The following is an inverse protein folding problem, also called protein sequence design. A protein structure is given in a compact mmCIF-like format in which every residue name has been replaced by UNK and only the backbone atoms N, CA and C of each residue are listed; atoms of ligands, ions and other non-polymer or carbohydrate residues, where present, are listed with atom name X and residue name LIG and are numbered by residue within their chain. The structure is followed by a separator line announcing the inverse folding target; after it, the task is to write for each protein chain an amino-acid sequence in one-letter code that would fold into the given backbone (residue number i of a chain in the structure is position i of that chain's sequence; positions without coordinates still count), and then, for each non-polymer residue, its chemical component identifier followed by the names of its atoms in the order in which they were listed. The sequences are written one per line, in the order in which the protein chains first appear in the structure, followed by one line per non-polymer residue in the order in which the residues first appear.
data_IF_349387431602
#
_entry.id   IF_349387431602
#
_cell.length_a   1.000
_cell.length_b   1.000
_cell.length_c   1.000
_cell.angle_alpha   90.00
_cell.angle_beta   90.00
_cell.angle_gamma   90.00
#
_symmetry.space_group_name_H-M   'P 1'
#
loop_
_entity.id
_entity.type
_entity.pdbx_description
1 polymer ?
#
# COMPACT_ATOMS: atom_id res chain seq x y z
N UNK A 1 -12.71 13.90 -2.38
CA UNK A 1 -12.26 13.65 -0.74
C UNK A 1 -10.70 13.24 -0.95
N UNK A 2 -9.96 13.44 0.16
CA UNK A 2 -8.33 13.20 -0.27
C UNK A 2 -8.70 11.70 0.64
N UNK A 3 -8.10 10.47 0.20
CA UNK A 3 -8.12 9.15 0.34
C UNK A 3 -7.06 9.03 1.31
N UNK A 4 -6.92 8.07 2.52
CA UNK A 4 -6.45 8.17 3.87
C UNK A 4 -5.97 6.73 3.66
N UNK A 5 -4.66 6.07 3.09
CA UNK A 5 -4.10 5.10 3.70
C UNK A 5 -3.27 4.70 4.89
N UNK A 6 -3.46 3.77 5.35
CA UNK A 6 -2.30 2.83 6.83
C UNK A 6 -1.21 2.13 6.01
N UNK A 7 -0.27 2.02 5.98
CA UNK A 7 0.89 1.58 5.79
C UNK A 7 1.36 0.56 6.96
N UNK A 8 1.58 -0.63 6.74
CA UNK A 8 1.88 -1.25 7.29
C UNK A 8 3.03 -2.09 7.37
N UNK A 9 4.36 -2.55 7.97
CA UNK A 9 5.16 -3.32 7.90
C UNK A 9 5.54 -4.00 9.02
N UNK A 10 5.29 -4.91 9.35
CA UNK A 10 5.78 -6.16 9.92
C UNK A 10 7.39 -6.63 9.74
N UNK A 11 7.78 -7.22 11.10
CA UNK A 11 9.25 -7.25 11.07
C UNK A 11 9.97 -8.72 9.86
N UNK A 12 8.59 -9.36 9.65
CA UNK A 12 9.21 -10.53 8.39
C UNK A 12 9.51 -9.58 7.00
N UNK A 13 9.29 -8.48 6.93
CA UNK A 13 9.31 -7.68 5.97
C UNK A 13 7.94 -7.71 4.95
N UNK A 14 7.08 -8.39 5.30
CA UNK A 14 5.57 -8.32 4.64
C UNK A 14 5.11 -7.03 5.28
N UNK A 15 3.84 -6.31 4.20
CA UNK A 15 3.66 -5.52 4.17
C UNK A 15 2.26 -5.20 3.45
N UNK A 16 1.58 -4.14 3.98
CA UNK A 16 0.30 -3.64 3.63
C UNK A 16 0.11 -1.92 3.11
N UNK A 17 -0.61 -1.98 2.57
CA UNK A 17 -1.12 -0.55 1.95
C UNK A 17 -2.99 -0.67 2.16
N UNK A 18 -3.34 -0.27 3.25
CA UNK A 18 -4.81 -0.64 3.24
C UNK A 18 -5.69 1.30 3.34
N UNK A 19 -6.76 1.04 2.82
CA UNK A 19 -7.85 2.01 2.69
C UNK A 19 -8.40 2.41 4.54
N UNK A 20 -7.95 3.67 4.45
CA UNK A 20 -8.57 3.53 6.55
C UNK A 20 -9.50 3.55 6.85
N UNK A 21 -10.60 3.64 5.66
CA UNK A 21 -11.93 3.89 5.90
C UNK A 21 -12.77 2.96 5.41
N UNK A 22 -11.76 1.50 5.32
CA UNK A 22 -12.23 0.29 5.33
C UNK A 22 -12.17 -0.71 6.80
N UNK A 23 -13.08 -1.35 6.68
CA UNK A 23 -13.11 -2.03 7.84
C UNK A 23 -12.67 -4.21 7.45
N UNK A 24 -13.01 -4.64 5.94
CA UNK A 24 -13.08 -5.88 5.57
C UNK A 24 -12.69 -5.47 3.97
N UNK A 25 -11.39 -5.26 3.91
CA UNK A 25 -10.74 -5.82 2.56
C UNK A 25 -11.20 -7.23 1.42
N UNK A 26 -11.39 -7.98 2.01
CA UNK A 26 -11.59 -8.95 1.59
C UNK A 26 -12.92 -9.04 0.63
N UNK A 27 -14.03 -8.07 0.75
CA UNK A 27 -15.20 -7.83 0.23
C UNK A 27 -14.75 -7.80 -1.32
N UNK A 28 -13.84 -6.89 -1.50
CA UNK A 28 -13.44 -6.50 -2.60
C UNK A 28 -13.31 -6.81 -4.07
N UNK A 29 -13.03 -6.17 -5.03
CA UNK A 29 -12.63 -7.48 -6.26
C UNK A 29 -11.12 -7.73 -6.29
N UNK A 30 -10.39 -8.20 -6.48
CA UNK A 30 -9.21 -8.38 -7.19
C UNK A 30 -8.86 -7.27 -8.11
N UNK A 31 -7.89 -6.99 -8.35
CA UNK A 31 -7.00 -5.68 -9.41
C UNK A 31 -6.75 -7.26 -10.57
N UNK A 32 -6.55 -6.64 -11.95
CA UNK A 32 -6.02 -7.71 -13.11
C UNK A 32 -4.61 -6.73 -13.15
N UNK A 33 -3.94 -6.82 -12.53
CA UNK A 33 -2.35 -6.31 -12.27
C UNK A 33 -1.42 -7.37 -11.96
N UNK A 34 -0.98 -8.16 -11.31
CA UNK A 34 -0.62 -9.20 -10.86
C UNK A 34 0.37 -9.18 -10.26
N UNK A 35 1.19 -7.82 -9.76
CA UNK A 35 2.38 -7.27 -9.44
C UNK A 35 2.75 -7.41 -8.04
N UNK A 36 1.70 -7.89 -6.82
CA UNK A 36 1.82 -7.90 -5.76
C UNK A 36 1.14 -9.44 -5.50
N UNK A 37 1.00 -9.58 -4.40
CA UNK A 37 0.39 -11.03 -4.01
C UNK A 37 -0.83 -10.96 -3.21
N UNK A 38 -1.50 -9.80 -2.85
CA UNK A 38 -2.94 -9.12 -3.09
C UNK A 38 -3.28 -7.68 -3.30
N UNK A 39 -3.94 -7.27 -4.05
CA UNK A 39 -4.49 -6.35 -4.72
C UNK A 39 -5.90 -5.79 -5.21
N UNK A 40 -6.51 -5.28 -4.17
CA UNK A 40 -7.84 -5.11 -4.06
C UNK A 40 -8.15 -3.52 -4.46
N UNK A 41 -9.49 -3.57 -5.40
CA UNK A 41 -10.35 -2.27 -5.93
C UNK A 41 -11.46 -2.09 -5.59
N UNK A 42 -12.26 -0.95 -5.81
CA UNK A 42 -13.57 -0.78 -5.83
C UNK A 42 -14.70 -1.25 -6.88
N UNK A 43 -15.37 -1.47 -7.25
CA UNK A 43 -16.38 -1.13 -8.33
C UNK A 43 -15.73 0.13 -9.68
N UNK A 44 -15.56 0.80 -9.16
CA UNK A 44 -15.06 2.08 -9.75
C UNK A 44 -13.33 2.55 -9.99
N UNK A 45 -12.93 0.98 -10.02
CA UNK A 45 -11.29 0.78 -9.83
C UNK A 45 -9.98 1.70 -9.25
N UNK A 46 -10.56 2.47 -7.73
CA UNK A 46 -10.00 2.79 -6.93
C UNK A 46 -9.55 2.18 -6.09
N UNK A 47 -7.96 2.00 -5.81
CA UNK A 47 -7.22 1.09 -4.74
C UNK A 47 -7.69 1.37 -3.74
N UNK A 48 -7.94 -0.60 -3.31
CA UNK A 48 -8.52 0.02 -1.49
C UNK A 48 -7.21 -1.10 -0.63
N UNK A 49 -6.50 -1.81 -0.93
CA UNK A 49 -5.82 -2.86 -0.30
C UNK A 49 -4.56 -3.50 -1.27
N UNK A 50 -3.23 -3.17 -0.65
CA UNK A 50 -2.06 -3.80 -1.65
C UNK A 50 -1.11 -4.68 -0.61
N UNK A 51 -1.01 -5.88 -0.60
CA UNK A 51 -0.04 -6.37 0.08
C UNK A 51 1.23 -7.43 -0.75
N UNK A 52 2.14 -7.63 0.53
CA UNK A 52 3.24 -8.28 -0.39
C UNK A 52 4.19 -8.87 0.74
N UNK A 53 4.83 -9.57 0.71
CA UNK A 53 6.54 -10.06 1.37
C UNK A 53 7.54 -9.07 0.77
N UNK A 54 7.54 -8.57 -0.90
CA UNK A 54 8.37 -7.82 -0.98
C UNK A 54 8.08 -6.82 -1.96
N UNK A 55 8.75 -5.63 -2.46
CA UNK A 55 8.74 -4.60 -3.48
C UNK A 55 9.42 -4.75 -4.66
N UNK A 56 9.34 -5.25 -5.16
CA UNK A 56 10.36 -5.87 -6.33
C UNK A 56 10.69 -4.20 -7.33
N UNK A 57 11.71 -4.00 -7.99
CA UNK A 57 11.56 -2.93 -9.18
C UNK A 57 10.41 -2.91 -10.45
N UNK A 58 10.35 -4.08 -10.93
CA UNK A 58 9.62 -4.32 -11.74
C UNK A 58 8.53 -4.16 -11.66
N UNK A 59 7.70 -4.06 -9.93
CA UNK A 59 6.40 -4.06 -9.59
C UNK A 59 6.49 -2.52 -9.52
N UNK A 60 7.00 -2.03 -9.37
CA UNK A 60 7.40 -0.43 -9.44
C UNK A 60 6.88 0.45 -10.72
N UNK A 61 7.97 -0.54 -11.77
CA UNK A 61 7.64 0.39 -12.44
C UNK A 61 6.57 -0.06 -13.38
N UNK A 62 5.94 -0.97 -13.11
CA UNK A 62 4.39 -1.03 -13.54
C UNK A 62 3.36 -0.10 -13.17
N UNK A 63 4.02 -0.37 -11.93
CA UNK A 63 2.88 0.79 -10.84
C UNK A 63 3.09 2.31 -11.62
N UNK A 64 4.07 2.94 -11.55
CA UNK A 64 4.50 3.98 -12.46
C UNK A 64 3.58 4.16 -13.60
N UNK A 65 2.92 3.45 -14.80
CA UNK A 65 2.67 3.60 -15.69
C UNK A 65 0.87 3.55 -15.62
N UNK A 66 0.66 2.39 -14.22
CA UNK A 66 -0.92 2.94 -13.94
C UNK A 66 -1.91 4.06 -13.35
N UNK A 67 -2.42 4.20 -14.06
CA UNK A 67 -3.09 6.01 -13.39
C UNK A 67 -3.78 5.66 -12.06
N UNK A 68 -4.23 4.52 -11.68
CA UNK A 68 -5.05 4.35 -10.29
C UNK A 68 -3.70 4.64 -9.43
N UNK A 69 -2.51 4.39 -9.28
CA UNK A 69 -1.44 4.78 -8.57
C UNK A 69 -0.58 6.30 -8.32
N UNK A 70 -1.04 7.36 -8.98
CA UNK A 70 -0.77 8.52 -9.31
C UNK A 70 -1.83 9.74 -8.81
N UNK A 71 -2.93 8.76 -7.67
CA UNK A 71 -3.58 9.66 -6.95
C UNK A 71 -2.47 10.01 -5.68
N UNK A 72 -2.64 11.30 -5.06
CA UNK A 72 -1.84 12.09 -4.01
C UNK A 72 -2.53 12.02 -3.53
N UNK A 73 -2.36 11.11 -2.06
CA UNK A 73 -3.22 10.13 -1.23
C UNK A 73 -2.25 10.55 0.18
N UNK A 74 -3.04 10.33 1.71
CA UNK A 74 -2.71 10.76 2.79
C UNK A 74 -1.86 9.38 3.41
N UNK A 75 -0.74 9.09 4.05
CA UNK A 75 -0.89 7.76 4.68
C UNK A 75 0.07 7.90 5.96
N UNK A 76 -0.32 7.24 6.84
CA UNK A 76 -0.19 6.70 8.05
C UNK A 76 0.72 5.74 8.05
N UNK A 77 2.03 5.87 8.45
CA UNK A 77 3.42 4.90 8.24
C UNK A 77 3.02 4.24 10.15
N UNK A 78 3.15 2.57 9.72
CA UNK A 78 3.03 2.25 11.44
C UNK A 78 4.34 0.47 10.81
N UNK A 79 5.08 0.58 12.01
CA UNK A 79 5.85 -0.52 12.27
C UNK A 79 5.33 -1.38 13.07
N UNK A 80 5.82 -2.57 12.58
CA UNK A 80 5.34 -3.64 13.67
C UNK A 80 6.55 -4.65 14.08
N UNK A 81 6.70 -4.63 15.07
CA UNK A 81 7.95 -5.74 15.60
C UNK A 81 7.47 -6.84 15.98
N UNK A 82 6.35 -7.35 15.23
CA UNK A 82 5.93 -8.56 16.45
C UNK A 82 5.57 -8.53 17.71
N UNK A 83 5.44 -7.28 18.46
CA UNK A 83 4.93 -7.31 19.72
C UNK A 83 4.02 -5.67 20.06
N UNK A 84 4.65 -5.04 19.27
CA UNK A 84 3.89 -3.73 19.21
C UNK A 84 3.87 -2.80 17.74
N UNK A 85 2.72 -1.98 17.73
CA UNK A 85 2.82 -1.16 16.83
C UNK A 85 3.97 0.05 17.23
N UNK A 86 4.62 0.59 16.94
CA UNK A 86 6.07 1.60 16.59
C UNK A 86 5.95 2.36 15.65
N UNK A 87 5.62 3.55 16.26
CA UNK A 87 5.84 4.88 15.44
C UNK A 87 4.94 5.57 14.65
N UNK A 88 4.44 6.24 14.04
CA UNK A 88 3.43 6.93 13.57
C UNK A 88 4.06 7.75 12.33
N UNK A 89 4.28 8.07 11.77
CA UNK A 89 4.40 9.07 10.55
C UNK A 89 3.27 9.20 9.29
N UNK A 90 2.99 10.77 9.36
CA UNK A 90 2.29 11.29 8.41
C UNK A 90 2.83 11.66 7.10
N UNK A 91 2.55 11.30 6.06
CA UNK A 91 2.93 12.23 4.79
C UNK A 91 1.87 12.20 3.44
N UNK A 92 2.21 12.86 2.38
CA UNK A 92 1.50 12.98 1.40
C UNK A 92 1.98 12.93 0.43
N UNK A 93 1.56 11.52 -0.54
CA UNK A 93 2.87 10.99 -1.25
C UNK A 93 1.15 10.33 -2.60
N UNK A 94 2.13 9.90 -3.81
CA UNK A 94 1.22 9.23 -4.53
C UNK A 94 1.54 7.36 -3.43
N UNK A 95 1.19 6.65 -4.75
CA UNK A 95 1.21 5.57 -4.11
C UNK A 95 2.75 4.57 -4.43
N UNK A 96 2.65 5.13 -5.96
CA UNK A 96 4.37 4.85 -6.31
C UNK A 96 5.32 5.52 -5.30
N UNK A 97 5.12 6.30 -5.24
CA UNK A 97 6.13 7.29 -3.62
C UNK A 97 6.13 6.37 -2.34
N UNK A 98 5.22 6.42 -2.08
CA UNK A 98 4.80 5.78 -0.92
C UNK A 98 5.72 4.04 -0.46
N UNK A 99 5.35 3.34 -2.01
CA UNK A 99 5.98 2.14 -2.09
C UNK A 99 7.64 1.90 -2.12
N UNK A 100 8.18 3.15 -2.83
CA UNK A 100 9.43 3.48 -3.11
C UNK A 100 10.08 3.30 -1.99
N UNK A 101 9.84 4.67 -1.08
CA UNK A 101 10.00 4.95 0.48
C UNK A 101 9.64 3.75 1.58
N UNK A 102 8.95 2.36 1.30
CA UNK A 102 9.12 1.60 1.95
C UNK A 102 9.66 0.51 1.73
N UNK A 103 10.58 0.19 -0.14
CA UNK A 103 11.00 -0.32 -0.15
C UNK A 103 12.97 0.18 -0.08
N UNK A 104 13.18 1.57 0.18
CA UNK A 104 14.12 1.73 0.15
C UNK A 104 14.72 1.55 1.98
N UNK A 105 13.64 1.82 2.97
CA UNK A 105 13.93 1.92 4.25
C UNK A 105 13.52 0.53 5.02
N UNK A 106 12.96 -0.24 4.35
CA UNK A 106 12.53 -1.81 5.08
C UNK A 106 13.01 -2.80 4.08
N UNK A 107 13.62 -2.71 3.05
CA UNK A 107 13.33 -4.01 2.18
C UNK A 107 15.22 -3.72 1.66
#
# INVERSE_FOLDING_TARGET
MERKFIIKIYKDYDWEVKLKTLSDYALYPEMNLSIFAIERQTTENEIVYLFDTNIEDSSIEVAKHDPRFKEICKFEYIYNDGIEDKESKHFKSTLVEALEYIQKEFI
#
